data_IF_517722322887
#
_entry.id   IF_517722322887
#
_cell.length_a   1.000
_cell.length_b   1.000
_cell.length_c   1.000
_cell.angle_alpha   90.00
_cell.angle_beta   90.00
_cell.angle_gamma   90.00
#
_symmetry.space_group_name_H-M   'P 1'
#
loop_
_entity.id
_entity.type
_entity.pdbx_description
1 polymer ?
#
# COMPACT_ATOMS: atom_id res chain seq x y z
N UNK A 1 10.90 -6.78 22.67
CA UNK A 1 9.12 -6.46 22.19
C UNK A 1 9.01 -7.15 20.69
N UNK A 2 10.62 -7.33 20.17
CA UNK A 2 10.60 -7.82 18.58
C UNK A 2 9.60 -9.40 18.52
N UNK A 3 9.91 -10.26 19.70
CA UNK A 3 9.27 -11.40 19.94
C UNK A 3 8.02 -12.04 20.16
N UNK A 4 7.35 -10.62 21.02
CA UNK A 4 6.07 -10.15 21.09
C UNK A 4 5.56 -9.55 19.91
N UNK A 5 5.80 -8.56 19.29
CA UNK A 5 5.39 -8.10 18.02
C UNK A 5 5.32 -9.32 16.96
N UNK A 6 6.01 -10.49 16.76
CA UNK A 6 5.92 -11.39 16.19
C UNK A 6 4.90 -12.04 16.37
N UNK A 7 4.35 -12.42 17.26
CA UNK A 7 3.31 -13.39 17.48
C UNK A 7 1.68 -12.67 17.84
N UNK A 8 1.90 -10.97 17.85
CA UNK A 8 1.36 -10.08 17.79
C UNK A 8 0.60 -10.02 16.08
N UNK A 9 1.55 -10.42 15.08
CA UNK A 9 0.72 -10.17 13.52
C UNK A 9 -0.72 -10.27 13.39
N UNK A 10 -1.47 -11.67 13.87
CA UNK A 10 -2.28 -12.12 13.05
C UNK A 10 -3.27 -10.94 13.70
N UNK A 11 -3.64 -10.52 15.07
CA UNK A 11 -4.37 -9.85 15.69
C UNK A 11 -4.17 -8.09 15.18
N UNK A 12 -2.52 -8.04 14.61
CA UNK A 12 -2.51 -6.43 13.91
C UNK A 12 -2.83 -6.52 12.41
N UNK A 13 -2.71 -8.04 11.86
CA UNK A 13 -3.30 -7.80 10.44
C UNK A 13 -4.89 -8.10 10.51
N UNK A 14 -5.68 -8.76 11.33
CA UNK A 14 -7.44 -8.38 11.63
C UNK A 14 -7.38 -7.33 11.92
N UNK A 15 -6.60 -6.39 12.93
CA UNK A 15 -7.18 -5.21 13.27
C UNK A 15 -7.57 -3.92 12.31
N UNK A 16 -6.24 -4.50 10.80
CA UNK A 16 -6.19 -3.56 9.97
C UNK A 16 -7.26 -3.42 8.99
N UNK A 17 -7.56 -5.06 8.34
CA UNK A 17 -8.49 -5.64 7.50
C UNK A 17 -10.43 -5.17 8.29
N UNK A 18 -10.63 -5.45 9.39
CA UNK A 18 -11.72 -5.85 9.68
C UNK A 18 -12.72 -4.49 9.85
N UNK A 19 -12.09 -2.81 9.80
CA UNK A 19 -12.84 -1.87 9.99
C UNK A 19 -12.91 -1.19 8.22
N UNK A 20 -12.52 -2.12 7.06
CA UNK A 20 -12.72 -2.04 6.08
C UNK A 20 -13.22 -2.99 5.08
N UNK A 21 -13.90 -3.58 5.78
CA UNK A 21 -14.99 -4.65 5.47
C UNK A 21 -16.49 -4.36 6.34
N UNK A 22 -17.10 -4.01 5.40
CA UNK A 22 -18.98 -3.65 5.45
C UNK A 22 -19.38 -4.54 4.47
N UNK A 23 -20.39 -5.20 5.16
CA UNK A 23 -21.01 -6.02 4.39
C UNK A 23 -20.60 -7.26 3.68
N UNK A 24 -19.92 -7.62 4.15
CA UNK A 24 -18.50 -8.76 3.42
C UNK A 24 -17.79 -7.89 2.55
N UNK A 25 -17.89 -6.99 2.11
CA UNK A 25 -17.30 -6.20 0.89
C UNK A 25 -16.24 -4.91 1.70
N UNK A 26 -15.41 -4.58 0.40
CA UNK A 26 -14.08 -4.12 0.91
C UNK A 26 -14.71 -1.95 1.04
N UNK A 27 -14.80 -1.36 2.07
CA UNK A 27 -15.25 -0.30 1.86
C UNK A 27 -13.95 0.47 2.91
N UNK A 28 -13.22 1.53 1.30
CA UNK A 28 -12.30 2.69 1.94
C UNK A 28 -12.74 3.88 1.98
N UNK A 29 -14.06 4.12 2.00
CA UNK A 29 -14.24 5.82 1.92
C UNK A 29 -14.21 6.50 3.32
N UNK A 30 -13.41 5.74 4.30
CA UNK A 30 -13.26 6.07 5.22
C UNK A 30 -11.85 6.65 5.27
N UNK A 31 -10.86 5.90 4.24
CA UNK A 31 -9.79 6.66 3.55
C UNK A 31 -9.70 8.04 2.69
N UNK A 32 -10.64 8.34 1.85
CA UNK A 32 -11.18 8.97 0.99
C UNK A 32 -11.19 8.76 0.01
N UNK A 33 -10.81 6.97 -0.39
CA UNK A 33 -10.94 6.16 -1.90
C UNK A 33 -12.53 5.71 -2.00
N UNK A 34 -12.58 6.42 -2.57
CA UNK A 34 -14.28 6.41 -3.24
C UNK A 34 -14.20 5.32 -4.46
N UNK A 35 -15.06 5.00 -4.94
CA UNK A 35 -15.17 4.37 -6.50
C UNK A 35 -14.33 4.78 -7.47
N UNK A 36 -15.14 6.59 -7.44
CA UNK A 36 -14.82 7.13 -8.68
C UNK A 36 -13.62 7.64 -8.12
N UNK A 37 -12.54 7.84 -7.55
CA UNK A 37 -11.05 8.42 -6.97
C UNK A 37 -10.34 6.68 -7.59
N UNK A 38 -10.90 5.77 -7.14
CA UNK A 38 -9.92 4.56 -7.45
C UNK A 38 -10.15 4.36 -9.05
N UNK A 39 -11.27 4.63 -9.76
CA UNK A 39 -11.21 4.63 -10.91
C UNK A 39 -10.35 5.24 -11.75
N UNK A 40 -9.79 6.43 -11.26
CA UNK A 40 -9.28 7.37 -11.69
C UNK A 40 -7.86 7.32 -11.47
N UNK A 41 -7.23 6.06 -10.92
CA UNK A 41 -5.49 5.91 -10.61
C UNK A 41 -5.39 5.20 -12.12
N UNK A 42 -4.49 5.91 -12.15
CA UNK A 42 -3.97 5.36 -13.77
C UNK A 42 -2.50 4.78 -13.71
N UNK A 43 -1.70 5.53 -12.52
CA UNK A 43 -0.14 5.20 -12.22
C UNK A 43 -0.16 4.75 -10.45
N UNK A 44 1.13 3.89 -9.96
CA UNK A 44 1.12 4.20 -8.58
C UNK A 44 2.48 4.65 -8.28
N UNK A 45 2.79 5.70 -6.87
CA UNK A 45 4.17 5.53 -6.99
C UNK A 45 4.12 5.39 -5.65
N UNK A 46 5.12 4.29 -4.88
CA UNK A 46 5.53 3.61 -3.56
C UNK A 46 7.10 4.32 -3.22
N UNK A 47 6.79 5.47 -2.06
CA UNK A 47 8.18 5.87 -1.40
C UNK A 47 8.23 5.69 0.17
N UNK A 48 9.40 5.04 0.22
CA UNK A 48 9.22 4.12 1.58
C UNK A 48 11.08 3.55 1.82
N UNK A 49 11.57 3.84 2.96
CA UNK A 49 12.72 3.20 3.68
C UNK A 49 13.02 2.20 4.42
N UNK A 50 13.82 1.81 3.57
CA UNK A 50 14.36 0.03 5.36
C UNK A 50 13.36 -0.73 4.76
N UNK A 51 12.27 -1.85 5.86
CA UNK A 51 11.64 -2.75 5.79
C UNK A 51 10.37 -1.69 4.68
N UNK A 52 9.78 -0.25 5.12
CA UNK A 52 8.71 -0.06 4.02
C UNK A 52 8.85 0.38 2.70
N UNK A 53 10.33 0.47 2.14
CA UNK A 53 10.52 0.63 0.62
C UNK A 53 10.04 -1.36 0.12
N UNK A 54 11.08 -2.00 1.17
CA UNK A 54 10.85 -3.82 0.82
C UNK A 54 9.24 -4.20 0.52
N UNK A 55 8.43 -3.42 1.15
CA UNK A 55 6.97 -3.96 1.35
C UNK A 55 6.12 -3.05 -0.07
N UNK A 56 6.87 -1.98 -0.44
CA UNK A 56 6.44 -1.16 -1.82
C UNK A 56 6.78 -1.72 -3.12
N UNK A 57 8.31 -2.43 -2.87
CA UNK A 57 8.65 -3.97 -4.30
C UNK A 57 7.73 -4.76 -4.26
N UNK A 58 7.20 -5.71 -2.60
CA UNK A 58 6.10 -6.60 -2.77
C UNK A 58 5.03 -6.33 -3.60
N UNK A 59 4.28 -5.25 -3.29
CA UNK A 59 3.35 -4.15 -3.37
C UNK A 59 3.26 -4.23 -4.85
N UNK A 60 4.43 -4.00 -5.62
CA UNK A 60 4.42 -3.59 -7.03
C UNK A 60 3.73 -4.91 -7.78
N UNK A 61 4.66 -5.97 -7.06
CA UNK A 61 4.47 -7.12 -8.28
C UNK A 61 2.00 -7.15 -8.18
N UNK A 62 2.04 -7.35 -6.85
CA UNK A 62 0.43 -7.16 -6.53
C UNK A 62 -0.29 -6.67 -7.49
N UNK A 63 -0.06 -5.01 -7.64
CA UNK A 63 -1.04 -4.15 -8.15
C UNK A 63 -0.32 -4.29 -9.64
N UNK A 64 0.80 -4.71 -10.13
CA UNK A 64 1.06 -4.67 -11.63
C UNK A 64 0.14 -6.27 -12.26
N UNK A 65 0.23 -6.91 -11.56
CA UNK A 65 -0.14 -8.58 -11.92
C UNK A 65 -1.92 -8.67 -11.75
N UNK A 66 -2.46 -7.99 -10.85
CA UNK A 66 -4.11 -7.93 -10.62
C UNK A 66 -4.83 -6.62 -11.32
N UNK A 67 -4.33 -5.69 -10.94
CA UNK A 67 -4.74 -4.43 -10.94
C UNK A 67 -4.22 -3.67 -12.67
N UNK A 68 -3.29 -3.99 -13.67
CA UNK A 68 -2.50 -3.98 -14.25
C UNK A 68 -2.15 -2.38 -14.19
N UNK A 69 -1.58 -1.55 -13.62
CA UNK A 69 -1.69 -0.48 -13.15
C UNK A 69 0.12 -0.40 -12.87
N UNK A 70 0.54 0.66 -13.97
CA UNK A 70 1.96 0.60 -13.86
C UNK A 70 2.71 0.97 -11.67
N UNK A 71 3.47 0.80 -11.88
CA UNK A 71 4.01 0.79 -10.10
C UNK A 71 5.24 1.36 -9.99
N UNK A 72 5.56 2.55 -10.16
CA UNK A 72 6.93 2.73 -9.10
C UNK A 72 7.32 2.67 -7.73
N UNK A 73 8.49 2.13 -7.39
CA UNK A 73 9.19 1.92 -6.23
C UNK A 73 10.51 2.36 -6.17
N UNK A 74 10.62 3.87 -4.86
CA UNK A 74 11.63 4.76 -4.76
C UNK A 74 11.99 4.41 -3.36
N UNK A 75 13.16 4.88 -3.19
CA UNK A 75 13.67 4.86 -1.96
C UNK A 75 13.78 6.29 -1.39
N UNK A 76 12.80 6.83 -0.33
CA UNK A 76 12.82 8.08 -0.05
C UNK A 76 13.46 9.07 0.15
N UNK A 77 15.17 8.82 0.62
CA UNK A 77 16.24 9.71 0.36
C UNK A 77 16.69 9.65 -1.18
N UNK A 78 16.06 9.07 -1.84
CA UNK A 78 17.01 9.32 -3.72
C UNK A 78 15.60 10.17 -4.30
N UNK A 79 13.93 9.68 -3.94
CA UNK A 79 13.05 10.19 -4.70
C UNK A 79 13.59 11.66 -4.15
N UNK A 80 13.14 12.19 -2.80
CA UNK A 80 13.83 13.57 -2.34
C UNK A 80 14.48 14.61 -3.02
N UNK A 81 15.98 14.36 -3.51
CA UNK A 81 16.12 15.03 -4.41
C UNK A 81 16.71 14.79 -6.31
N UNK A 82 16.09 13.50 -6.64
CA UNK A 82 15.33 13.42 -8.32
C UNK A 82 14.46 13.97 -8.78
N UNK A 83 14.27 14.61 -9.94
CA UNK A 83 13.18 15.11 -10.36
C UNK A 83 12.44 13.92 -11.34
N UNK A 84 11.27 12.66 -10.59
CA UNK A 84 10.52 11.90 -11.37
C UNK A 84 9.47 13.00 -11.86
N UNK A 85 9.15 11.92 -13.47
CA UNK A 85 8.22 12.01 -14.07
C UNK A 85 7.12 11.44 -13.24
N UNK A 86 6.12 12.22 -13.06
CA UNK A 86 4.39 12.41 -12.19
C UNK A 86 3.81 11.57 -12.74
#
# INVERSE_FOLDING_TARGET
FMMKEIHEQPTAVRDTLSPRIKDGRIDLSELGLDEEAIKNVRRIYIIGCGSAYHVGVAARYVFESLARLPVEVDVASEFRYRDPVL
#
